data_IF_814089503721
#
_entry.id   IF_814089503721
#
_cell.length_a   1.000
_cell.length_b   1.000
_cell.length_c   1.000
_cell.angle_alpha   90.00
_cell.angle_beta   90.00
_cell.angle_gamma   90.00
#
_symmetry.space_group_name_H-M   'P 1'
#
loop_
_entity.id
_entity.type
_entity.pdbx_description
1 polymer ?
#
# COMPACT_ATOMS: atom_id res chain seq x y z
N UNK A 1 -7.87 -2.92 20.65
CA UNK A 1 -8.33 -3.45 19.55
C UNK A 1 -7.38 -3.36 18.35
N UNK A 2 -6.34 -3.49 17.71
CA UNK A 2 -5.67 -3.13 16.35
C UNK A 2 -6.17 -3.23 15.91
N UNK A 3 -7.27 -1.28 15.07
CA UNK A 3 -7.66 -1.59 13.47
C UNK A 3 -7.19 -2.33 12.53
N UNK A 4 -8.28 -3.56 12.52
CA UNK A 4 -7.40 -4.33 10.76
C UNK A 4 -7.40 -2.99 10.02
N UNK A 5 -6.58 -2.28 9.71
CA UNK A 5 -6.07 -1.97 8.42
C UNK A 5 -6.01 -2.64 7.29
N UNK A 6 -7.83 -2.61 6.30
CA UNK A 6 -7.24 -3.73 5.44
C UNK A 6 -6.72 -2.75 3.95
N UNK A 7 -6.04 -3.93 3.59
CA UNK A 7 -5.35 -2.94 2.24
C UNK A 7 -6.00 -3.57 1.44
N UNK A 8 -6.46 -2.73 0.39
CA UNK A 8 -7.38 -2.47 -0.76
C UNK A 8 -6.65 -1.95 -1.93
N UNK A 9 -6.79 -2.39 -3.43
CA UNK A 9 -6.56 -1.91 -4.40
C UNK A 9 -7.04 -0.76 -4.65
N UNK A 10 -6.40 0.09 -4.95
CA UNK A 10 -6.28 1.65 -5.43
C UNK A 10 -6.01 2.43 -4.26
N UNK A 11 -5.43 1.95 -2.95
CA UNK A 11 -4.97 2.78 -1.68
C UNK A 11 -3.84 3.66 -2.21
N UNK A 12 -3.16 4.05 -1.92
CA UNK A 12 -1.76 5.05 -1.72
C UNK A 12 -1.27 5.07 -0.64
N UNK A 13 0.15 4.63 -0.71
CA UNK A 13 0.98 5.05 0.63
C UNK A 13 2.13 5.80 0.39
N UNK A 14 2.85 6.17 1.25
CA UNK A 14 3.79 6.78 0.75
C UNK A 14 4.90 6.50 2.20
N UNK A 15 6.39 6.23 1.83
CA UNK A 15 7.07 5.42 2.54
C UNK A 15 7.62 6.48 4.01
N UNK A 16 7.72 6.46 4.93
CA UNK A 16 8.23 7.40 6.16
C UNK A 16 9.40 7.32 6.04
N UNK A 17 10.11 8.85 5.80
CA UNK A 17 11.55 8.80 6.38
C UNK A 17 12.21 8.66 4.57
N UNK A 18 11.28 8.40 3.42
CA UNK A 18 11.72 8.77 2.21
C UNK A 18 12.00 10.04 1.54
N UNK A 19 13.32 10.28 1.80
CA UNK A 19 14.10 11.37 1.41
C UNK A 19 13.36 12.48 -0.20
N UNK A 20 12.60 11.41 -0.77
CA UNK A 20 12.01 11.44 -2.52
C UNK A 20 10.29 12.17 -2.37
N UNK A 21 10.22 11.50 -1.10
CA UNK A 21 8.33 11.58 -0.85
C UNK A 21 7.17 10.44 -2.12
N UNK A 22 8.21 9.56 -2.50
CA UNK A 22 7.44 8.45 -3.16
C UNK A 22 6.33 8.20 -3.18
N UNK A 23 5.49 7.90 -3.78
CA UNK A 23 3.82 7.11 -3.50
C UNK A 23 3.93 5.99 -4.29
N UNK A 24 2.98 5.33 -3.49
CA UNK A 24 2.44 4.06 -4.38
C UNK A 24 1.51 3.49 -4.21
N UNK A 25 0.98 3.08 -5.16
CA UNK A 25 -0.95 2.06 -5.32
C UNK A 25 -0.56 1.16 -5.17
N UNK A 26 -1.60 0.74 -4.33
CA UNK A 26 -1.82 -1.02 -4.53
C UNK A 26 -2.68 -0.95 -5.87
N UNK A 27 -1.98 -1.71 -6.83
CA UNK A 27 -2.35 -2.19 -7.76
C UNK A 27 -3.25 -3.84 -7.54
N UNK A 28 -2.83 -4.66 -6.61
CA UNK A 28 -3.45 -5.78 -6.39
C UNK A 28 -2.96 -6.57 -5.33
N UNK A 29 -3.89 -7.41 -4.38
CA UNK A 29 -3.75 -7.97 -3.28
C UNK A 29 -3.35 -9.51 -3.23
N UNK A 30 -2.36 -10.28 -2.70
CA UNK A 30 -1.86 -12.01 -3.35
C UNK A 30 -1.48 -12.17 -1.88
N UNK A 31 -2.20 -12.94 -1.81
CA UNK A 31 -1.35 -14.32 -0.72
C UNK A 31 -0.23 -15.21 -0.89
N UNK A 32 1.10 -15.32 -0.25
CA UNK A 32 2.36 -15.52 -0.38
C UNK A 32 1.94 -16.27 0.87
N UNK A 33 2.60 -17.92 0.90
CA UNK A 33 2.74 -18.58 2.04
C UNK A 33 1.69 -18.19 3.09
N UNK A 34 0.45 -18.16 3.12
CA UNK A 34 -0.17 -17.88 4.41
C UNK A 34 -0.08 -15.90 4.42
N UNK A 35 0.66 -15.27 3.93
CA UNK A 35 1.01 -14.19 4.13
C UNK A 35 0.39 -12.93 3.30
N UNK A 36 -0.47 -12.03 3.34
CA UNK A 36 -1.18 -11.17 3.00
C UNK A 36 -0.49 -10.10 2.96
N UNK A 37 -0.14 -10.14 0.77
CA UNK A 37 0.94 -8.87 0.14
C UNK A 37 -0.12 -8.11 -0.42
N UNK A 38 0.44 -6.88 -0.69
CA UNK A 38 -0.25 -5.96 -2.02
C UNK A 38 1.27 -6.01 -2.86
N UNK A 39 0.84 -6.26 -4.29
CA UNK A 39 1.45 -5.34 -5.03
C UNK A 39 1.23 -4.12 -5.72
N UNK A 40 2.11 -2.92 -5.35
CA UNK A 40 2.13 -1.83 -5.44
C UNK A 40 2.71 -1.22 -6.60
N UNK A 41 2.69 -0.09 -7.01
CA UNK A 41 3.11 0.56 -8.29
C UNK A 41 3.26 2.36 -7.86
N UNK A 42 4.82 2.62 -8.18
CA UNK A 42 5.01 4.20 -8.09
C UNK A 42 3.88 5.02 -9.19
N UNK A 43 3.53 5.94 -8.35
CA UNK A 43 2.68 6.87 -8.76
C UNK A 43 3.44 7.83 -9.89
N UNK A 44 4.70 7.85 -9.79
CA UNK A 44 5.30 8.83 -10.33
C UNK A 44 6.33 8.31 -11.72
N UNK A 45 6.46 6.85 -11.63
CA UNK A 45 6.79 6.05 -12.34
C UNK A 45 6.18 4.76 -12.49
N UNK A 46 5.10 4.43 -13.22
CA UNK A 46 4.54 2.70 -13.33
C UNK A 46 5.42 2.17 -13.66
N UNK A 47 6.35 2.49 -14.59
CA UNK A 47 7.75 1.03 -14.11
C UNK A 47 7.82 0.58 -13.34
N UNK A 48 8.05 1.06 -12.12
CA UNK A 48 8.60 0.85 -10.63
C UNK A 48 7.68 -0.21 -10.10
N UNK A 49 7.49 -1.04 -9.42
CA UNK A 49 6.60 -1.86 -9.17
C UNK A 49 7.04 -2.82 -7.34
N UNK A 50 6.76 -2.93 -6.73
CA UNK A 50 7.21 -3.54 -5.20
C UNK A 50 5.90 -4.42 -5.17
N UNK A 51 6.49 -5.60 -4.29
CA UNK A 51 5.40 -6.79 -3.06
C UNK A 51 5.63 -6.07 -1.79
N UNK A 52 4.86 -5.71 -1.49
CA UNK A 52 5.02 -5.37 -0.33
C UNK A 52 4.31 -6.48 0.98
N UNK A 53 4.46 -6.65 2.31
CA UNK A 53 3.30 -7.11 3.10
C UNK A 53 2.22 -6.37 3.52
N UNK A 54 1.08 -6.56 3.45
CA UNK A 54 0.06 -5.79 4.44
C UNK A 54 0.59 -5.29 5.54
N UNK A 55 1.42 -6.61 6.06
CA UNK A 55 1.60 -5.48 7.79
C UNK A 55 2.23 -4.02 7.68
N UNK A 56 2.87 -4.11 6.80
CA UNK A 56 4.23 -2.96 6.92
C UNK A 56 3.49 -2.01 6.13
N UNK A 57 2.38 -2.05 5.43
CA UNK A 57 1.40 -1.21 5.08
C UNK A 57 0.62 -0.43 5.83
N UNK A 58 0.05 -1.47 7.05
CA UNK A 58 -0.41 -1.21 7.87
C UNK A 58 0.01 -0.22 9.26
N UNK A 59 1.70 -0.09 9.04
CA UNK A 59 2.48 0.28 9.82
C UNK A 59 2.72 1.90 9.68
N UNK A 60 2.62 2.62 10.47
CA UNK A 60 2.53 4.09 9.82
C UNK A 60 4.13 4.56 10.37
N UNK A 61 4.85 3.28 11.05
CA UNK A 61 6.09 3.48 11.58
C UNK A 61 7.15 3.45 9.62
N UNK A 62 6.46 3.14 9.14
CA UNK A 62 7.02 2.13 7.65
C UNK A 62 6.35 2.96 6.43
N UNK A 63 4.59 3.11 6.51
CA UNK A 63 4.20 3.50 5.56
C UNK A 63 3.24 4.05 5.78
N UNK A 64 2.16 5.55 5.22
CA UNK A 64 1.32 6.39 5.39
C UNK A 64 0.03 6.11 4.44
N UNK A 65 -0.97 6.03 4.47
CA UNK A 65 -1.46 6.28 3.89
C UNK A 65 -2.11 7.20 3.80
N UNK A 66 -1.75 7.76 2.09
CA UNK A 66 -2.28 9.46 1.63
C UNK A 66 -3.41 9.25 0.84
N UNK A 67 -3.87 8.16 0.25
CA UNK A 67 -5.01 8.40 -0.45
C UNK A 67 -5.37 6.99 -0.08
N UNK A 68 -7.21 7.04 -0.05
CA UNK A 68 -7.80 5.66 0.52
C UNK A 68 -8.56 5.06 -0.96
N UNK A 69 -8.78 3.76 -1.30
CA UNK A 69 -9.34 3.54 -2.10
C UNK A 69 -10.36 4.28 -2.63
N UNK A 70 -10.73 4.42 -3.71
CA UNK A 70 -12.41 4.90 -4.19
C UNK A 70 -13.60 3.80 -2.95
N UNK A 71 -14.26 4.60 -2.61
CA UNK A 71 -15.41 4.00 -1.95
C UNK A 71 -16.20 3.37 -3.14
N UNK A 72 -16.14 2.25 -3.62
CA UNK A 72 -16.90 1.84 -4.87
C UNK A 72 -18.23 2.63 -4.84
N UNK A 73 -18.38 3.08 -5.64
CA UNK A 73 -19.57 3.77 -6.37
C UNK A 73 -21.04 2.37 -6.05
N UNK A 74 -21.51 2.90 -5.18
CA UNK A 74 -22.80 1.83 -5.45
C UNK A 74 -24.07 2.14 -6.25
#
# INVERSE_FOLDING_TARGET
MRKKHHVQVGQVYQAVGAANGRSWRVRDTIDLFGIPHARVVSTEDEGDSKTLSCLILSDTGYYRMIEAAPAAAA
#
